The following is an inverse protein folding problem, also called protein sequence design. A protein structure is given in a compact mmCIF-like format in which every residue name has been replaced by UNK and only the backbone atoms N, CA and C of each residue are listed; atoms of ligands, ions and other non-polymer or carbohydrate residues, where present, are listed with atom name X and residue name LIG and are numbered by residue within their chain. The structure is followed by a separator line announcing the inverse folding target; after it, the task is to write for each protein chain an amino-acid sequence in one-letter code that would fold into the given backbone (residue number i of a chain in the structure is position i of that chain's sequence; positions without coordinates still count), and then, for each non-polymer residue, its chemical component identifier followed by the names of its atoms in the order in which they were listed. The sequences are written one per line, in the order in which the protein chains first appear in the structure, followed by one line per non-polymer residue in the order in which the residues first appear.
data_IF_757506852065
#
_entry.id   IF_757506852065
#
_cell.length_a   1.000
_cell.length_b   1.000
_cell.length_c   1.000
_cell.angle_alpha   90.00
_cell.angle_beta   90.00
_cell.angle_gamma   90.00
#
_symmetry.space_group_name_H-M   'P 1'
#
loop_
_entity.id
_entity.type
_entity.pdbx_description
1 polymer ?
#
# COMPACT_ATOMS: atom_id res chain seq x y z
N UNK A 1 -34.21 -39.45 -31.52
CA UNK A 1 -35.73 -38.54 -32.36
C UNK A 1 -36.18 -37.54 -31.30
N UNK A 2 -36.02 -36.58 -32.27
CA UNK A 2 -36.73 -35.41 -33.16
C UNK A 2 -37.86 -34.59 -32.28
N UNK A 3 -38.11 -33.07 -32.20
CA UNK A 3 -38.67 -32.57 -32.59
C UNK A 3 -39.14 -31.21 -31.53
N UNK A 4 -38.37 -29.75 -31.72
CA UNK A 4 -38.86 -28.71 -32.31
C UNK A 4 -40.41 -28.43 -31.76
N UNK A 5 -40.43 -26.82 -31.80
CA UNK A 5 -41.57 -26.25 -32.42
C UNK A 5 -41.34 -24.93 -31.19
N UNK A 6 -40.41 -24.17 -31.27
CA UNK A 6 -40.94 -22.91 -31.65
C UNK A 6 -42.44 -21.68 -31.80
N UNK A 7 -42.30 -20.46 -32.06
CA UNK A 7 -43.38 -19.32 -31.95
C UNK A 7 -43.96 -18.85 -30.61
N UNK A 8 -44.16 -17.42 -30.46
CA UNK A 8 -44.94 -16.33 -31.15
C UNK A 8 -44.51 -15.25 -29.93
N UNK A 9 -44.42 -13.99 -30.61
CA UNK A 9 -44.49 -12.74 -30.59
C UNK A 9 -45.34 -12.20 -30.05
N UNK A 10 -45.30 -11.44 -29.37
CA UNK A 10 -46.44 -10.09 -29.35
C UNK A 10 -46.24 -8.80 -28.91
N UNK A 11 -46.02 -7.72 -29.70
CA UNK A 11 -45.58 -5.81 -29.62
C UNK A 11 -46.82 -5.51 -29.08
N UNK A 12 -46.68 -4.73 -28.84
CA UNK A 12 -47.81 -3.47 -28.80
C UNK A 12 -46.94 -2.04 -28.06
N UNK A 13 -47.08 -1.10 -29.45
CA UNK A 13 -46.57 0.36 -28.85
C UNK A 13 -48.01 1.13 -28.74
N UNK A 14 -47.39 1.95 -27.88
CA UNK A 14 -48.80 3.42 -28.34
C UNK A 14 -47.34 4.19 -27.62
N UNK A 15 -47.17 5.36 -28.27
CA UNK A 15 -46.68 6.44 -28.48
C UNK A 15 -47.64 7.85 -27.66
N UNK A 16 -47.30 8.59 -27.05
CA UNK A 16 -46.66 10.11 -28.23
C UNK A 16 -45.92 11.34 -27.32
N UNK A 17 -45.10 12.16 -27.81
CA UNK A 17 -45.36 13.40 -28.15
C UNK A 17 -44.47 14.34 -26.99
N UNK A 18 -43.91 15.34 -26.38
CA UNK A 18 -42.72 15.72 -28.32
C UNK A 18 -41.92 16.92 -27.33
N UNK A 19 -41.39 17.54 -28.06
CA UNK A 19 -40.36 18.64 -27.73
C UNK A 19 -39.00 18.61 -28.25
N UNK A 20 -38.61 18.93 -29.54
CA UNK A 20 -37.18 19.02 -29.71
C UNK A 20 -36.35 20.40 -28.75
N UNK A 21 -35.15 20.05 -28.66
CA UNK A 21 -34.11 20.66 -28.86
C UNK A 21 -32.96 20.26 -29.04
N UNK A 22 -32.30 20.73 -30.51
CA UNK A 22 -31.11 20.04 -30.76
C UNK A 22 -29.91 21.03 -29.78
N UNK A 23 -28.41 20.67 -28.90
CA UNK A 23 -27.59 20.86 -29.06
C UNK A 23 -26.64 19.89 -29.04
N UNK A 24 -25.57 19.90 -29.72
CA UNK A 24 -24.17 19.23 -30.54
C UNK A 24 -23.39 18.36 -29.19
N UNK A 25 -23.19 17.15 -30.20
CA UNK A 25 -22.16 16.18 -29.85
C UNK A 25 -21.02 16.95 -29.21
N UNK A 26 -20.37 16.73 -28.44
CA UNK A 26 -18.76 17.16 -27.83
C UNK A 26 -18.92 15.23 -27.42
N UNK A 27 -17.98 14.64 -27.94
CA UNK A 27 -16.79 13.31 -28.13
C UNK A 27 -16.07 13.62 -27.07
N UNK A 28 -16.26 13.94 -25.53
CA UNK A 28 -15.17 13.43 -24.55
C UNK A 28 -15.74 11.56 -24.30
N UNK A 29 -14.56 11.38 -25.15
CA UNK A 29 -14.25 9.97 -24.62
C UNK A 29 -13.80 9.67 -23.19
N UNK A 30 -15.17 9.63 -22.50
CA UNK A 30 -14.26 9.19 -20.83
C UNK A 30 -13.56 7.88 -20.77
N UNK A 31 -12.24 7.78 -21.01
CA UNK A 31 -11.67 6.54 -20.69
C UNK A 31 -11.83 6.47 -18.88
N UNK A 32 -13.14 5.84 -18.58
CA UNK A 32 -13.34 5.31 -17.24
C UNK A 32 -12.52 4.01 -17.09
N UNK A 33 -11.38 3.95 -17.38
CA UNK A 33 -10.38 3.40 -16.40
C UNK A 33 -10.77 3.24 -14.75
N UNK A 34 -11.58 1.98 -14.89
CA UNK A 34 -12.00 1.86 -13.84
C UNK A 34 -10.82 0.52 -12.99
N UNK A 35 -9.52 1.71 -12.97
CA UNK A 35 -8.43 1.16 -11.83
C UNK A 35 -9.61 0.92 -10.48
N UNK A 36 -9.83 -0.43 -10.46
CA UNK A 36 -10.13 -1.05 -9.11
C UNK A 36 -9.47 -0.37 -7.96
N UNK A 37 -9.62 0.80 -7.61
CA UNK A 37 -9.26 1.16 -6.28
C UNK A 37 -9.62 0.38 -5.02
N UNK A 38 -8.51 -0.08 -4.82
CA UNK A 38 -9.10 -0.83 -3.26
C UNK A 38 -9.78 0.41 -2.80
N UNK A 39 -10.73 -0.17 -1.94
CA UNK A 39 -11.97 0.54 -1.77
C UNK A 39 -11.21 0.96 0.11
N UNK A 40 -10.20 1.54 0.51
CA UNK A 40 -9.42 1.16 1.43
C UNK A 40 -9.17 2.69 2.24
N UNK A 41 -9.63 3.42 1.32
CA UNK A 41 -10.02 4.71 2.55
C UNK A 41 -10.96 5.62 2.50
N UNK A 42 -11.97 4.65 2.26
CA UNK A 42 -13.54 5.08 2.79
C UNK A 42 -14.17 5.42 4.38
N UNK A 43 -12.78 6.07 4.45
CA UNK A 43 -13.22 6.70 5.69
C UNK A 43 -14.37 7.53 5.68
N UNK A 44 -15.30 7.96 6.16
CA UNK A 44 -15.95 9.29 6.10
C UNK A 44 -15.39 10.75 6.01
N UNK A 45 -15.25 11.35 5.24
CA UNK A 45 -14.13 12.90 5.38
C UNK A 45 -14.40 13.71 6.55
N UNK A 46 -15.41 12.93 7.12
CA UNK A 46 -16.06 14.38 8.59
C UNK A 46 -15.53 13.55 9.77
N UNK A 47 -14.91 12.13 9.57
CA UNK A 47 -14.34 11.39 10.87
C UNK A 47 -12.77 12.33 11.43
N UNK A 48 -12.74 12.94 12.45
CA UNK A 48 -11.69 13.21 13.30
C UNK A 48 -11.55 12.66 13.84
N UNK A 49 -10.02 12.25 13.06
CA UNK A 49 -9.26 11.19 13.52
C UNK A 49 -8.02 11.73 14.49
N UNK A 50 -7.82 11.88 15.62
CA UNK A 50 -6.94 12.33 16.71
C UNK A 50 -5.58 11.13 16.09
N UNK A 51 -5.18 11.17 14.73
CA UNK A 51 -3.42 10.73 14.63
C UNK A 51 -2.24 11.95 14.21
N UNK A 52 -2.12 12.03 15.17
CA UNK A 52 -0.70 13.32 15.34
C UNK A 52 -1.05 14.87 14.75
N UNK A 53 0.15 15.08 15.05
CA UNK A 53 0.43 16.35 14.61
C UNK A 53 1.08 16.60 13.36
N UNK A 54 -0.05 17.22 12.23
CA UNK A 54 0.60 16.87 10.95
C UNK A 54 1.70 18.37 10.24
N UNK A 55 2.34 19.28 11.65
CA UNK A 55 3.18 20.12 11.21
C UNK A 55 4.76 19.26 11.98
N UNK A 56 4.39 18.36 12.07
CA UNK A 56 5.73 17.05 12.43
C UNK A 56 6.02 16.77 11.02
N UNK A 57 5.41 16.56 9.79
CA UNK A 57 5.61 16.21 8.56
C UNK A 57 5.93 16.68 7.79
N UNK A 58 6.81 16.74 6.83
CA UNK A 58 6.98 17.12 5.59
C UNK A 58 6.64 16.63 4.02
N UNK A 59 5.84 17.56 3.71
CA UNK A 59 5.55 16.84 2.19
C UNK A 59 6.38 16.70 1.56
N UNK A 60 8.00 17.23 1.24
CA UNK A 60 9.06 17.20 0.66
C UNK A 60 8.62 17.41 -1.08
N UNK A 61 8.16 18.95 -1.09
CA UNK A 61 7.79 18.91 -2.57
C UNK A 61 8.44 20.14 -3.06
N UNK A 62 9.63 20.50 -2.40
CA UNK A 62 10.09 21.89 -2.54
C UNK A 62 10.58 22.21 -3.75
N UNK A 63 10.62 23.47 -4.67
CA UNK A 63 11.71 23.44 -5.76
C UNK A 63 12.93 23.87 -5.90
N UNK A 64 13.30 23.97 -7.02
CA UNK A 64 15.20 24.46 -7.39
C UNK A 64 15.77 23.51 -6.31
N UNK A 65 15.70 22.52 -6.63
CA UNK A 65 16.86 21.29 -5.82
C UNK A 65 17.99 20.63 -6.86
N UNK A 66 18.21 21.30 -7.41
CA UNK A 66 19.05 20.65 -8.59
C UNK A 66 18.84 19.48 -9.68
N UNK A 67 20.12 19.15 -10.30
CA UNK A 67 20.07 17.96 -11.17
C UNK A 67 19.84 16.53 -10.67
N UNK A 68 19.52 16.27 -9.45
CA UNK A 68 19.56 14.81 -8.90
C UNK A 68 18.16 14.70 -7.92
N UNK A 69 16.93 13.94 -8.70
CA UNK A 69 16.28 13.70 -7.45
C UNK A 69 15.92 12.16 -7.22
N UNK A 70 15.27 11.66 -5.79
CA UNK A 70 15.27 10.69 -5.63
C UNK A 70 13.87 10.77 -5.43
N UNK A 71 12.59 10.62 -6.07
CA UNK A 71 11.56 10.82 -5.55
C UNK A 71 10.98 9.22 -4.94
N UNK A 72 10.74 9.52 -3.97
CA UNK A 72 9.94 8.25 -3.08
C UNK A 72 8.40 8.44 -3.36
N UNK A 73 7.47 7.31 -3.48
CA UNK A 73 6.79 6.90 -4.03
C UNK A 73 6.17 5.94 -3.09
N UNK A 74 5.09 6.25 -2.16
CA UNK A 74 4.00 6.06 -1.73
C UNK A 74 2.29 5.43 -1.83
N UNK A 75 1.81 4.02 -1.57
CA UNK A 75 0.30 4.67 -1.66
C UNK A 75 0.02 5.63 -0.55
N UNK A 76 0.47 5.82 0.53
CA UNK A 76 0.23 6.96 1.44
C UNK A 76 -0.99 6.61 2.57
N UNK A 77 -0.77 7.05 3.62
CA UNK A 77 -2.00 7.46 4.61
C UNK A 77 -2.14 9.18 5.55
N UNK A 78 -3.63 9.17 5.60
CA UNK A 78 -3.87 10.24 6.38
C UNK A 78 -3.73 10.14 7.94
N UNK A 79 -3.14 8.79 8.06
CA UNK A 79 -2.82 8.83 10.06
C UNK A 79 -1.15 9.61 10.03
N UNK A 80 -0.82 10.44 10.65
CA UNK A 80 -0.24 12.19 10.40
C UNK A 80 0.81 11.20 11.25
N UNK A 81 1.02 10.19 12.81
CA UNK A 81 2.05 9.81 13.35
C UNK A 81 2.21 8.47 12.56
N UNK A 82 1.67 7.61 11.90
CA UNK A 82 1.73 6.67 10.97
C UNK A 82 2.53 6.95 9.97
N UNK A 83 2.02 8.33 8.96
CA UNK A 83 2.58 8.78 8.01
C UNK A 83 4.61 9.28 8.09
N UNK A 84 4.63 9.82 9.72
CA UNK A 84 5.91 10.84 9.60
C UNK A 84 6.76 9.57 10.09
N UNK A 85 6.19 8.43 10.71
CA UNK A 85 6.55 7.30 11.66
C UNK A 85 7.54 5.79 10.38
N UNK A 86 6.85 5.72 9.71
CA UNK A 86 6.56 4.63 8.52
C UNK A 86 7.49 5.62 7.27
N UNK A 87 6.75 5.88 6.22
CA UNK A 87 7.03 6.99 5.08
C UNK A 87 8.19 7.61 5.39
N UNK A 88 8.02 8.90 6.60
CA UNK A 88 8.78 9.76 6.83
C UNK A 88 10.21 9.19 7.29
N UNK A 89 9.81 8.04 8.16
CA UNK A 89 11.67 7.27 8.42
C UNK A 89 11.81 6.59 6.88
N UNK A 90 11.56 6.26 6.13
CA UNK A 90 12.20 5.49 5.10
C UNK A 90 12.29 7.38 3.95
N UNK A 91 11.86 7.98 3.96
CA UNK A 91 12.46 9.34 3.15
C UNK A 91 14.09 9.70 3.80
N UNK A 92 13.65 10.04 5.24
CA UNK A 92 14.97 10.61 6.20
C UNK A 92 15.95 9.50 6.02
N UNK A 93 16.21 7.87 5.83
CA UNK A 93 16.95 7.13 5.46
C UNK A 93 17.82 7.27 4.04
N UNK A 94 16.69 7.63 2.97
CA UNK A 94 16.92 8.00 1.79
C UNK A 94 17.67 9.79 1.91
N UNK A 95 17.12 10.47 2.58
CA UNK A 95 18.26 11.60 2.67
C UNK A 95 19.47 11.63 3.44
N UNK A 96 19.94 11.07 4.43
CA UNK A 96 20.80 10.28 4.80
C UNK A 96 22.06 9.27 4.31
N UNK A 97 21.04 8.52 3.00
CA UNK A 97 21.80 7.39 2.43
C UNK A 97 22.56 8.68 1.15
N UNK A 98 21.62 9.34 0.31
CA UNK A 98 22.23 9.96 -0.82
C UNK A 98 21.88 11.27 -0.57
N UNK A 99 23.11 12.20 -0.04
CA UNK A 99 23.08 13.62 0.33
C UNK A 99 22.85 14.33 -0.94
N UNK A 100 23.59 13.78 -2.34
CA UNK A 100 23.37 14.35 -3.43
C UNK A 100 22.41 14.23 -4.41
N UNK A 101 21.21 14.06 -3.85
CA UNK A 101 20.08 13.67 -4.38
C UNK A 101 19.12 14.29 -3.93
N UNK A 102 18.14 15.14 -4.40
CA UNK A 102 17.06 15.83 -3.73
C UNK A 102 16.14 14.84 -3.39
N UNK A 103 15.44 14.46 -2.02
CA UNK A 103 14.29 13.40 -1.70
C UNK A 103 13.13 14.42 -1.98
N UNK A 104 12.32 13.81 -2.58
CA UNK A 104 10.81 14.08 -2.51
C UNK A 104 9.67 12.88 -2.12
N UNK A 105 8.48 13.11 -2.13
CA UNK A 105 7.48 12.61 -1.77
C UNK A 105 6.44 12.24 -3.20
N UNK A 106 5.99 11.63 -3.44
CA UNK A 106 4.54 11.30 -4.54
C UNK A 106 3.68 10.50 -3.17
N UNK A 107 2.32 10.84 -3.41
CA UNK A 107 1.32 9.58 -3.23
C UNK A 107 0.39 9.33 -4.39
N UNK A 108 -0.06 7.72 -4.38
CA UNK A 108 -0.69 6.92 -5.44
C UNK A 108 -2.09 7.18 -5.16
N UNK A 109 -2.61 7.29 -3.84
CA UNK A 109 -3.96 7.57 -3.36
C UNK A 109 -4.38 8.65 -3.47
N UNK A 110 -4.89 9.19 -4.49
CA UNK A 110 -5.72 10.72 -4.38
C UNK A 110 -6.69 10.91 -3.31
N UNK A 111 -7.31 9.94 -2.61
CA UNK A 111 -8.39 10.17 -1.55
C UNK A 111 -7.66 10.28 -0.81
N UNK A 112 -6.47 10.11 -0.17
CA UNK A 112 -5.21 10.03 1.21
C UNK A 112 -4.84 11.39 0.83
N UNK A 113 -4.73 12.29 0.07
CA UNK A 113 -4.22 13.28 -0.39
C UNK A 113 -5.10 14.36 0.13
N UNK A 114 -6.27 14.27 -0.65
CA UNK A 114 -7.36 15.18 -0.47
C UNK A 114 -8.34 15.35 1.18
N UNK A 115 -7.82 14.21 1.33
CA UNK A 115 -8.27 13.72 3.14
C UNK A 115 -7.46 14.77 4.28
N UNK A 116 -5.98 14.77 3.75
CA UNK A 116 -4.73 15.20 4.35
C UNK A 116 -4.68 16.68 4.35
N UNK A 117 -5.16 17.37 2.86
CA UNK A 117 -5.41 18.48 2.78
C UNK A 117 -6.55 19.11 3.13
N UNK A 118 -7.81 18.58 2.88
CA UNK A 118 -9.07 19.12 3.60
C UNK A 118 -8.84 19.14 4.89
N UNK A 119 -7.87 18.12 5.64
CA UNK A 119 -8.00 18.49 7.53
C UNK A 119 -7.13 18.90 8.18
N UNK A 120 -5.96 18.99 7.09
CA UNK A 120 -4.66 19.90 7.71
C UNK A 120 -4.27 20.69 7.18
N UNK A 121 -4.48 21.13 6.30
CA UNK A 121 -4.28 22.18 4.84
C UNK A 121 -2.92 21.45 4.08
N UNK A 122 -2.74 20.14 4.31
CA UNK A 122 -1.07 19.83 4.12
C UNK A 122 -1.20 19.39 2.17
N UNK A 123 -0.39 19.69 1.75
CA UNK A 123 -0.27 19.91 0.53
C UNK A 123 0.97 18.28 0.11
N UNK A 124 0.35 17.42 -0.58
CA UNK A 124 1.09 16.28 -0.98
C UNK A 124 0.99 16.13 -2.45
N UNK A 125 2.07 15.95 -3.44
CA UNK A 125 2.23 16.03 -4.38
C UNK A 125 1.88 14.45 -4.89
N UNK A 126 0.62 14.17 -5.80
CA UNK A 126 0.64 12.82 -6.58
C UNK A 126 1.47 12.52 -7.38
N UNK A 127 1.24 11.24 -7.85
CA UNK A 127 2.83 11.19 -8.86
C UNK A 127 2.77 12.03 -9.80
N UNK A 128 1.53 12.37 -10.76
CA UNK A 128 2.01 13.11 -11.82
C UNK A 128 2.62 14.57 -11.69
N UNK A 129 2.01 14.99 -10.20
CA UNK A 129 1.93 16.28 -10.04
C UNK A 129 3.89 16.22 -9.36
N UNK A 130 3.97 14.87 -8.73
CA UNK A 130 5.31 15.41 -8.57
C UNK A 130 6.64 15.23 -9.88
N UNK A 131 5.73 14.30 -10.52
CA UNK A 131 6.80 13.92 -12.17
C UNK A 131 6.77 15.25 -12.55
N UNK A 132 5.80 16.10 -13.09
CA UNK A 132 5.69 17.36 -13.45
C UNK A 132 6.64 18.43 -13.06
N UNK A 133 6.31 18.48 -11.51
CA UNK A 133 7.42 19.10 -10.65
C UNK A 133 8.74 18.81 -10.65
N UNK A 134 9.18 17.68 -10.78
CA UNK A 134 10.36 16.85 -11.20
C UNK A 134 10.85 17.54 -13.40
N UNK A 135 9.91 17.75 -13.81
CA UNK A 135 10.30 18.55 -15.33
C UNK A 135 10.13 20.00 -14.78
N UNK A 136 9.95 20.89 -14.34
CA UNK A 136 9.79 21.79 -13.99
C UNK A 136 10.99 22.43 -13.41
N UNK A 137 11.93 21.49 -12.23
CA UNK A 137 12.54 21.85 -11.72
C UNK A 137 14.08 21.54 -12.44
N UNK A 138 13.88 20.95 -13.69
CA UNK A 138 14.55 20.61 -14.64
C UNK A 138 15.59 19.59 -14.31
N UNK A 139 15.06 18.48 -13.58
CA UNK A 139 16.02 17.25 -12.67
C UNK A 139 16.55 16.71 -13.86
N UNK A 140 17.64 15.99 -14.01
CA UNK A 140 18.12 15.56 -15.18
C UNK A 140 18.12 13.92 -15.15
N UNK A 141 18.75 13.55 -13.65
CA UNK A 141 18.58 12.38 -13.17
C UNK A 141 17.40 11.92 -12.17
N UNK A 142 16.46 11.22 -12.70
CA UNK A 142 15.01 10.65 -11.99
C UNK A 142 15.27 9.58 -11.47
N UNK A 143 15.81 9.11 -10.05
CA UNK A 143 15.57 7.52 -9.50
C UNK A 143 14.09 7.53 -8.70
N UNK A 144 13.12 6.64 -8.78
CA UNK A 144 11.72 6.92 -8.39
C UNK A 144 12.26 5.30 -7.43
N UNK A 145 11.81 5.55 -6.30
CA UNK A 145 12.01 4.56 -5.13
C UNK A 145 10.50 4.11 -4.76
N UNK A 146 9.81 3.14 -5.35
CA UNK A 146 8.51 2.35 -4.46
C UNK A 146 8.39 2.24 -3.42
N UNK A 147 7.78 2.56 -1.95
CA UNK A 147 7.76 1.73 -0.86
C UNK A 147 6.29 0.77 -1.03
N UNK A 148 6.31 0.40 -1.77
CA UNK A 148 5.21 -0.82 -2.14
C UNK A 148 6.00 -1.97 -1.79
N UNK A 149 4.96 -3.07 -0.90
CA UNK A 149 5.37 -3.88 -0.11
C UNK A 149 5.99 -5.13 -1.49
N UNK A 150 5.04 -5.33 -2.49
CA UNK A 150 5.14 -6.27 -3.72
C UNK A 150 4.75 -5.22 -5.45
N UNK A 151 5.39 -6.10 -6.10
CA UNK A 151 5.14 -6.14 -7.79
C UNK A 151 3.68 -6.40 -7.67
N UNK A 152 2.43 -5.39 -7.33
CA UNK A 152 1.35 -5.44 -8.00
C UNK A 152 1.16 -4.26 -9.07
N UNK A 153 -0.68 -4.47 -8.60
CA UNK A 153 -1.03 -3.62 -9.27
C UNK A 153 -0.54 -2.27 -9.41
N UNK A 154 -0.54 -1.75 -7.98
CA UNK A 154 0.11 -0.30 -7.85
C UNK A 154 1.30 0.27 -8.55
N UNK A 155 2.65 -0.66 -7.98
CA UNK A 155 3.63 -0.83 -9.17
C UNK A 155 3.66 -0.70 -10.35
N UNK A 156 3.19 -1.40 -11.06
CA UNK A 156 2.91 -2.20 -12.63
C UNK A 156 1.97 -0.11 -12.68
N UNK A 157 1.08 0.23 -12.27
CA UNK A 157 0.34 1.55 -12.93
C UNK A 157 1.41 2.40 -12.53
N UNK A 158 2.39 2.44 -11.59
CA UNK A 158 3.49 3.56 -11.46
C UNK A 158 4.42 3.44 -12.68
N UNK A 159 4.65 1.79 -12.67
CA UNK A 159 5.32 1.92 -14.05
C UNK A 159 4.80 2.47 -15.56
N UNK A 160 4.28 2.16 -15.64
CA UNK A 160 3.02 2.22 -16.58
C UNK A 160 2.97 4.00 -16.78
N UNK A 161 2.68 5.16 -15.48
CA UNK A 161 2.72 6.32 -15.60
C UNK A 161 4.33 6.95 -15.82
N UNK A 162 4.98 5.93 -15.49
CA UNK A 162 7.12 6.73 -15.91
C UNK A 162 7.44 6.19 -17.03
N UNK A 163 6.71 5.57 -17.86
CA UNK A 163 6.73 5.45 -19.25
C UNK A 163 6.77 6.44 -20.18
N UNK A 164 5.44 7.31 -19.77
CA UNK A 164 5.06 8.80 -20.58
C UNK A 164 6.41 9.91 -20.06
N UNK A 165 6.97 10.31 -19.21
CA UNK A 165 8.08 10.22 -19.02
C UNK A 165 9.12 9.84 -19.35
N UNK A 166 9.13 8.75 -19.84
CA UNK A 166 10.92 8.83 -20.38
C UNK A 166 11.80 9.57 -21.16
N UNK A 167 11.15 10.77 -22.11
CA UNK A 167 12.09 11.68 -22.83
C UNK A 167 11.81 12.81 -21.88
N UNK A 168 11.23 12.86 -20.67
CA UNK A 168 11.54 14.04 -20.10
C UNK A 168 12.76 14.64 -18.78
N UNK A 169 13.46 13.31 -19.21
CA UNK A 169 14.73 13.36 -18.26
C UNK A 169 15.90 12.94 -18.92
N UNK A 170 17.29 12.88 -18.98
CA UNK A 170 18.69 12.35 -19.22
C UNK A 170 18.54 11.19 -18.50
N UNK A 171 18.61 10.59 -17.59
CA UNK A 171 17.81 9.58 -16.96
C UNK A 171 17.14 9.55 -15.71
N UNK A 172 16.59 7.85 -16.40
CA UNK A 172 15.15 7.74 -15.28
C UNK A 172 15.07 6.45 -14.68
N UNK A 173 14.62 5.55 -13.75
CA UNK A 173 14.95 4.62 -13.52
C UNK A 173 13.87 4.27 -11.80
N UNK A 174 13.15 3.33 -11.90
CA UNK A 174 12.21 3.15 -11.28
C UNK A 174 13.20 1.47 -10.17
N UNK A 175 12.92 1.90 -9.01
CA UNK A 175 13.29 0.73 -7.99
C UNK A 175 12.31 -0.03 -8.10
N UNK A 176 12.97 -1.08 -7.53
CA UNK A 176 12.27 -2.53 -6.79
C UNK A 176 11.26 -2.48 -5.42
N UNK A 177 9.55 -2.89 -5.43
CA UNK A 177 9.09 -2.83 -4.17
C UNK A 177 10.08 -3.73 -3.50
N UNK A 178 9.57 -3.66 -1.95
CA UNK A 178 10.30 -4.57 -1.02
C UNK A 178 10.41 -5.72 -1.28
N UNK A 179 9.28 -6.81 -1.54
CA UNK A 179 9.12 -7.99 -1.35
C UNK A 179 9.45 -8.41 -3.09
N UNK A 180 10.59 -8.45 -3.66
CA UNK A 180 11.43 -8.89 -4.85
C UNK A 180 12.05 -10.07 -5.05
N UNK A 181 12.87 -10.21 -4.71
CA UNK A 181 13.50 -11.18 -4.59
C UNK A 181 13.90 -12.60 -3.09
N UNK A 182 13.94 -13.51 -3.53
CA UNK A 182 14.37 -14.48 -2.53
C UNK A 182 14.91 -14.07 -1.56
N UNK A 183 15.50 -13.31 -1.41
CA UNK A 183 16.54 -12.72 -0.41
C UNK A 183 16.05 -11.57 0.30
N UNK A 184 15.21 -10.89 -0.40
CA UNK A 184 14.01 -9.85 -0.01
C UNK A 184 13.23 -10.87 1.33
N UNK A 185 12.74 -11.54 0.78
CA UNK A 185 11.85 -12.55 1.35
C UNK A 185 12.83 -12.40 2.96
N UNK A 186 13.96 -13.41 2.91
CA UNK A 186 14.82 -13.70 3.83
C UNK A 186 14.87 -12.50 5.00
N UNK A 187 15.59 -11.36 4.22
CA UNK A 187 15.74 -9.84 5.20
C UNK A 187 14.32 -9.61 5.73
N UNK A 188 13.36 -9.48 4.83
CA UNK A 188 11.97 -9.00 5.69
C UNK A 188 11.95 -9.62 6.47
N UNK A 189 11.35 -11.14 6.55
CA UNK A 189 11.66 -12.02 7.11
C UNK A 189 12.15 -12.22 8.40
N UNK A 190 13.75 -11.93 8.92
CA UNK A 190 14.80 -11.46 9.99
C UNK A 190 14.10 -10.18 10.30
N UNK A 191 13.68 -8.85 9.96
CA UNK A 191 13.30 -7.91 10.25
C UNK A 191 12.12 -7.67 11.30
N UNK A 192 10.97 -8.83 10.87
CA UNK A 192 9.96 -9.27 11.29
C UNK A 192 9.71 -9.88 12.74
N UNK A 193 10.86 -10.87 12.73
CA UNK A 193 11.07 -11.45 13.46
C UNK A 193 11.85 -10.90 14.83
N UNK A 194 12.75 -10.38 14.82
CA UNK A 194 13.42 -9.45 15.25
C UNK A 194 12.88 -8.13 16.06
N UNK A 195 11.83 -7.87 14.96
CA UNK A 195 11.02 -6.26 15.37
C UNK A 195 9.51 -7.15 16.67
N UNK A 196 9.63 -8.34 16.61
CA UNK A 196 8.47 -8.91 17.81
C UNK A 196 8.87 -9.64 18.84
N UNK A 197 10.54 -9.58 19.15
CA UNK A 197 11.46 -10.66 19.75
C UNK A 197 10.57 -10.99 21.01
N UNK A 198 10.03 -9.49 21.40
CA UNK A 198 9.66 -9.43 22.73
C UNK A 198 8.48 -10.26 22.88
N UNK A 199 7.86 -10.27 22.28
CA UNK A 199 6.49 -10.96 22.05
C UNK A 199 6.78 -12.87 22.30
N UNK A 200 7.92 -12.98 21.66
CA UNK A 200 8.34 -14.47 21.37
C UNK A 200 8.65 -15.25 22.34
N UNK A 201 7.84 -15.28 23.02
CA UNK A 201 8.04 -16.10 24.35
C UNK A 201 7.79 -17.88 24.59
N UNK A 202 7.73 -18.21 23.38
CA UNK A 202 7.18 -19.67 22.78
C UNK A 202 5.68 -20.28 23.23
N UNK A 203 5.11 -19.07 23.88
CA UNK A 203 3.54 -19.48 23.92
C UNK A 203 2.42 -18.49 23.21
N UNK A 204 3.07 -17.70 22.44
CA UNK A 204 2.69 -16.75 21.95
C UNK A 204 2.42 -16.97 20.38
N UNK A 205 1.39 -17.16 19.80
CA UNK A 205 1.00 -16.71 18.51
C UNK A 205 1.70 -14.94 17.41
N UNK A 206 2.04 -15.28 16.77
CA UNK A 206 2.42 -13.85 16.43
C UNK A 206 1.79 -13.67 15.36
N UNK A 207 0.87 -12.86 14.70
CA UNK A 207 0.05 -13.12 13.46
C UNK A 207 -0.13 -11.48 12.85
N UNK A 208 0.59 -11.51 11.68
CA UNK A 208 0.69 -10.90 10.84
C UNK A 208 -0.18 -10.55 9.70
N UNK A 209 -1.26 -9.42 9.84
CA UNK A 209 -2.08 -9.12 8.73
C UNK A 209 -1.85 -8.41 7.37
N UNK A 210 -1.24 -8.65 6.13
CA UNK A 210 -1.62 -8.12 4.98
C UNK A 210 -2.96 -7.53 4.89
N UNK A 211 -2.69 -6.49 3.72
CA UNK A 211 -3.90 -6.33 3.20
C UNK A 211 -4.51 -7.04 2.14
N UNK A 212 -3.63 -8.19 1.17
CA UNK A 212 -4.69 -9.00 0.35
C UNK A 212 -4.76 -8.23 -0.74
N UNK A 213 -4.74 -9.08 -2.08
CA UNK A 213 -5.74 -8.61 -3.65
C UNK A 213 -5.73 -10.11 -3.99
N UNK A 214 -6.70 -9.73 -5.02
CA UNK A 214 -7.16 -10.53 -5.87
C UNK A 214 -6.22 -11.03 -6.87
N UNK A 215 -5.31 -10.12 -6.73
CA UNK A 215 -4.11 -10.52 -8.50
C UNK A 215 -3.20 -11.54 -7.93
N UNK A 216 -2.20 -12.45 -8.86
CA UNK A 216 -1.42 -13.04 -8.61
C UNK A 216 -0.32 -12.68 -7.44
N UNK A 217 0.26 -11.50 -7.02
CA UNK A 217 0.64 -10.87 -6.38
C UNK A 217 0.50 -11.20 -4.88
N UNK A 218 -0.47 -11.97 -5.04
CA UNK A 218 -1.18 -11.99 -3.62
C UNK A 218 -0.03 -13.05 -2.59
N UNK A 219 0.14 -14.03 -3.66
CA UNK A 219 1.05 -15.29 -3.08
C UNK A 219 2.15 -14.95 -2.57
N UNK A 220 2.49 -13.46 -2.29
CA UNK A 220 3.94 -13.00 -1.81
C UNK A 220 3.54 -13.24 -0.13
N UNK A 221 2.12 -13.13 0.54
CA UNK A 221 1.70 -13.47 1.91
C UNK A 221 2.13 -15.08 2.15
N UNK A 222 1.54 -15.91 0.82
CA UNK A 222 1.75 -17.48 1.26
C UNK A 222 3.35 -18.15 1.09
N UNK A 223 4.32 -17.17 0.20
CA UNK A 223 5.63 -17.54 0.14
C UNK A 223 6.19 -16.64 1.96
N UNK A 224 5.69 -15.15 2.43
CA UNK A 224 6.26 -14.92 3.47
C UNK A 224 5.95 -16.29 4.43
N UNK A 225 4.78 -16.78 4.56
CA UNK A 225 4.44 -18.11 5.54
C UNK A 225 5.53 -19.46 5.58
N UNK A 226 5.80 -19.63 4.26
CA UNK A 226 6.99 -20.62 3.80
C UNK A 226 7.99 -20.10 4.12
N UNK A 227 8.52 -18.93 3.95
CA UNK A 227 9.97 -18.69 4.96
C UNK A 227 10.19 -18.55 6.05
N UNK A 228 9.20 -18.33 7.17
CA UNK A 228 9.17 -18.40 8.26
C UNK A 228 8.97 -19.51 8.97
N UNK A 229 8.43 -20.46 8.58
CA UNK A 229 7.90 -22.00 8.43
C UNK A 229 9.65 -22.47 8.26
N UNK A 230 9.94 -22.25 7.19
CA UNK A 230 11.36 -23.28 6.99
C UNK A 230 12.42 -22.20 7.68
N UNK A 231 12.55 -21.37 8.44
CA UNK A 231 13.42 -20.56 9.47
C UNK A 231 13.39 -21.39 10.76
N UNK A 232 12.28 -21.78 10.56
CA UNK A 232 11.88 -22.81 12.03
C UNK A 232 11.10 -22.00 13.10
N UNK A 233 10.26 -20.58 12.55
CA UNK A 233 9.25 -19.89 13.16
C UNK A 233 7.96 -20.57 12.91
N UNK A 234 7.24 -21.35 13.89
CA UNK A 234 6.18 -22.04 13.48
C UNK A 234 5.13 -21.42 14.47
N UNK A 235 5.99 -20.39 15.19
CA UNK A 235 4.73 -19.62 15.80
C UNK A 235 4.24 -17.98 15.46
N UNK A 236 4.84 -18.40 14.14
CA UNK A 236 4.20 -16.71 13.09
C UNK A 236 3.39 -17.47 12.41
N UNK A 237 2.11 -16.37 12.20
CA UNK A 237 1.51 -16.92 11.10
C UNK A 237 0.94 -15.43 10.20
N UNK A 238 0.80 -15.37 8.90
CA UNK A 238 0.41 -14.44 8.00
C UNK A 238 -0.92 -14.82 7.56
N UNK A 239 -1.93 -13.87 7.32
CA UNK A 239 -2.82 -14.04 6.73
C UNK A 239 -3.63 -12.14 6.09
N UNK A 240 -4.26 -11.64 5.36
CA UNK A 240 -4.59 -10.90 4.83
C UNK A 240 -6.46 -10.50 4.98
N UNK A 241 -6.40 -9.02 5.08
CA UNK A 241 -7.62 -8.57 5.14
C UNK A 241 -8.73 -8.88 3.92
N UNK A 242 -8.18 -8.95 2.67
CA UNK A 242 -9.44 -8.99 1.44
C UNK A 242 -8.73 -10.32 0.73
N UNK A 243 -7.81 -10.65 1.20
CA UNK A 243 -7.62 -12.10 0.05
C UNK A 243 -7.54 -13.41 1.27
N UNK A 244 -6.90 -14.65 0.49
CA UNK A 244 -6.41 -15.87 1.10
C UNK A 244 -4.71 -15.33 1.29
N UNK A 245 -4.05 -16.23 2.99
CA UNK A 245 -4.79 -16.28 3.75
C UNK A 245 -5.74 -15.61 4.32
N UNK A 246 -7.39 -15.95 4.89
CA UNK A 246 -7.95 -14.83 5.70
C UNK A 246 -7.94 -15.34 7.09
N UNK A 247 -8.73 -14.18 7.76
CA UNK A 247 -8.91 -14.31 9.22
C UNK A 247 -9.06 -15.32 9.79
N UNK A 248 -10.06 -16.02 9.08
CA UNK A 248 -10.40 -17.73 9.34
C UNK A 248 -8.97 -18.93 9.40
N UNK A 249 -8.53 -18.80 8.25
CA UNK A 249 -7.61 -19.35 8.02
C UNK A 249 -7.01 -19.74 8.94
N UNK A 250 -6.68 -18.14 9.61
CA UNK A 250 -5.18 -17.90 11.01
C UNK A 250 -5.64 -18.31 12.26
N UNK A 251 -6.67 -17.89 12.24
CA UNK A 251 -7.50 -18.33 13.63
C UNK A 251 -7.54 -20.09 13.92
N UNK A 252 -8.04 -20.97 12.51
CA UNK A 252 -7.77 -22.13 12.66
C UNK A 252 -6.42 -22.63 12.94
N UNK A 253 -5.16 -21.92 11.77
CA UNK A 253 -4.02 -22.43 11.98
C UNK A 253 -3.52 -21.98 13.58
N UNK A 254 -3.65 -20.97 13.88
CA UNK A 254 -3.61 -21.01 15.21
C UNK A 254 -4.22 -21.64 16.36
N UNK A 255 -5.17 -22.13 16.69
CA UNK A 255 -6.08 -22.78 17.15
C UNK A 255 -5.35 -24.33 17.34
N UNK A 256 -5.04 -24.87 15.77
CA UNK A 256 -4.05 -26.29 15.45
C UNK A 256 -2.88 -25.83 15.89
N UNK A 257 -2.20 -25.06 16.41
CA UNK A 257 -1.00 -25.09 16.85
C UNK A 257 -1.04 -25.25 18.64
N UNK A 258 -2.08 -25.05 19.15
CA UNK A 258 -2.35 -25.34 20.35
C UNK A 258 -1.68 -23.54 21.56
N UNK A 259 -1.53 -22.51 20.84
CA UNK A 259 -1.31 -21.38 21.55
C UNK A 259 -2.65 -20.73 22.02
N UNK A 260 -2.36 -19.95 23.25
CA UNK A 260 -3.21 -19.24 23.88
C UNK A 260 -3.49 -17.42 23.56
N UNK A 261 -1.95 -17.15 23.34
CA UNK A 261 -1.96 -15.82 23.13
C UNK A 261 -1.70 -15.08 22.05
N UNK A 262 -2.14 -13.99 21.22
CA UNK A 262 -2.10 -13.86 20.16
C UNK A 262 -1.55 -12.39 20.28
N UNK A 263 -0.28 -11.85 19.10
CA UNK A 263 0.18 -10.90 19.06
C UNK A 263 -0.34 -10.48 17.54
N UNK A 264 -1.41 -9.28 17.21
CA UNK A 264 -1.66 -8.93 15.86
C UNK A 264 -0.63 -7.64 15.26
N UNK A 265 -0.37 -8.08 14.37
CA UNK A 265 1.15 -6.84 13.85
C UNK A 265 0.46 -6.28 12.15
N UNK A 266 0.37 -5.07 11.75
CA UNK A 266 0.48 -5.17 10.33
C UNK A 266 1.86 -5.66 9.51
N UNK A 267 1.66 -6.59 7.97
CA UNK A 267 2.26 -6.51 7.36
C UNK A 267 2.26 -5.70 6.21
N UNK A 268 2.27 -4.59 6.28
CA UNK A 268 1.99 -3.27 5.47
C UNK A 268 2.84 -1.78 5.92
N UNK A 269 3.56 -1.44 5.12
CA UNK A 269 4.55 -0.16 5.21
C UNK A 269 4.05 0.32 6.13
N UNK A 270 2.80 0.73 6.06
CA UNK A 270 2.10 2.00 7.04
C UNK A 270 1.24 1.08 8.09
N UNK A 271 0.63 1.92 8.96
CA UNK A 271 -0.35 1.52 10.04
C UNK A 271 -1.45 2.49 9.86
N UNK A 272 -1.96 2.31 9.01
CA UNK A 272 -3.44 3.13 8.38
C UNK A 272 -4.87 2.78 8.92
N UNK A 273 -6.05 2.72 7.97
CA UNK A 273 -7.03 2.54 8.79
C UNK A 273 -7.46 1.07 8.47
N UNK A 274 -6.72 -0.03 7.70
CA UNK A 274 -6.85 -1.48 8.23
C UNK A 274 -6.21 -1.71 8.98
N UNK A 275 -4.93 -1.16 10.05
CA UNK A 275 -4.47 -1.50 10.80
C UNK A 275 -4.93 -0.95 12.23
N UNK A 276 -5.77 0.16 12.24
CA UNK A 276 -6.46 0.58 13.41
C UNK A 276 -7.53 0.11 13.32
N UNK A 277 -8.97 -0.30 12.14
CA UNK A 277 -9.63 -0.54 12.44
C UNK A 277 -10.00 -2.30 12.29
N UNK A 278 -9.34 -2.71 11.27
CA UNK A 278 -9.69 -4.29 10.64
C UNK A 278 -9.01 -4.98 11.49
N UNK A 279 -7.73 -4.53 11.69
CA UNK A 279 -7.25 -5.57 12.81
C UNK A 279 -7.00 -4.89 14.61
N UNK A 280 -7.00 -3.77 14.68
CA UNK A 280 -7.03 -3.53 15.93
C UNK A 280 -8.07 -2.60 16.75
N UNK A 281 -9.25 -2.55 15.75
CA UNK A 281 -10.61 -2.08 15.98
C UNK A 281 -11.38 -2.90 17.32
N UNK A 282 -12.27 -2.34 17.47
CA UNK A 282 -12.91 -3.00 18.74
C UNK A 282 -14.84 -3.51 18.11
N UNK A 283 -14.78 -3.37 16.91
CA UNK A 283 -16.09 -3.44 16.39
C UNK A 283 -15.77 -4.74 15.98
N UNK A 284 -17.31 -5.54 15.96
CA UNK A 284 -17.13 -7.15 15.37
C UNK A 284 -16.30 -7.23 13.77
N UNK A 285 -15.79 -8.36 14.08
CA UNK A 285 -15.06 -8.58 12.85
C UNK A 285 -13.91 -8.04 12.47
N UNK A 286 -13.47 -7.14 13.31
CA UNK A 286 -11.82 -6.93 13.08
C UNK A 286 -11.30 -8.20 13.92
N UNK A 287 -10.18 -8.55 13.03
CA UNK A 287 -9.36 -9.56 14.03
C UNK A 287 -9.00 -9.58 15.49
N UNK A 288 -8.54 -8.57 16.07
CA UNK A 288 -8.91 -8.50 17.53
C UNK A 288 -10.10 -9.23 18.13
N UNK A 289 -11.46 -8.62 17.93
CA UNK A 289 -12.77 -9.14 18.03
C UNK A 289 -13.00 -10.81 18.12
N UNK A 290 -12.05 -10.96 16.68
CA UNK A 290 -12.83 -12.49 16.22
C UNK A 290 -11.58 -13.08 16.77
N UNK A 291 -10.71 -13.27 17.20
CA UNK A 291 -9.45 -14.02 17.65
C UNK A 291 -10.01 -13.98 19.52
N UNK A 292 -10.72 -13.04 20.10
CA UNK A 292 -11.11 -12.55 21.51
C UNK A 292 -11.90 -13.96 21.47
N UNK A 293 -13.08 -13.76 20.84
CA UNK A 293 -14.10 -14.83 20.16
C UNK A 293 -14.02 -15.80 20.53
N UNK A 294 -12.72 -16.23 19.60
CA UNK A 294 -12.27 -17.69 19.07
C UNK A 294 -11.33 -17.89 20.73
N UNK A 295 -11.33 -16.69 21.67
CA UNK A 295 -10.88 -17.45 23.20
C UNK A 295 -8.99 -17.23 23.51
N UNK A 296 -8.72 -16.56 22.59
CA UNK A 296 -7.26 -16.01 22.65
C UNK A 296 -7.59 -14.74 23.41
N UNK A 297 -6.29 -14.54 24.11
CA UNK A 297 -5.87 -13.24 25.04
C UNK A 297 -4.85 -12.59 23.98
N UNK A 298 -5.29 -11.14 23.13
CA UNK A 298 -4.82 -10.73 22.28
C UNK A 298 -4.00 -9.39 22.41
N UNK A 299 -3.28 -9.42 21.69
CA UNK A 299 -2.49 -7.79 21.88
C UNK A 299 -2.56 -7.38 20.38
N UNK A 300 -2.06 -6.28 20.41
CA UNK A 300 -2.29 -5.62 19.41
C UNK A 300 -0.89 -4.53 18.69
N UNK A 301 -0.15 -4.51 18.09
CA UNK A 301 1.08 -3.80 17.92
C UNK A 301 0.55 -2.91 16.59
N UNK A 302 0.00 -1.66 16.37
CA UNK A 302 -0.15 -0.51 15.45
C UNK A 302 0.84 -0.17 15.08
N UNK A 303 1.92 -0.68 14.59
CA UNK A 303 2.67 -0.09 13.87
C UNK A 303 3.10 -0.86 12.73
N UNK A 304 3.34 0.14 11.27
CA UNK A 304 3.59 -0.45 9.84
C UNK A 304 5.21 -0.46 9.58
N UNK A 305 5.77 -1.40 9.18
CA UNK A 305 6.63 -2.08 8.53
C UNK A 305 7.79 -0.92 8.48
N UNK A 306 7.29 0.15 8.18
CA UNK A 306 7.98 1.13 7.74
C UNK A 306 9.17 2.41 8.73
N UNK A 307 8.82 1.74 9.80
CA UNK A 307 8.93 1.97 11.29
C UNK A 307 10.15 1.02 11.42
N UNK A 308 10.55 0.07 11.03
CA UNK A 308 11.50 -0.99 11.53
C UNK A 308 12.77 -0.20 10.35
N UNK A 309 13.82 0.22 11.25
CA UNK A 309 14.87 0.06 10.98
C UNK A 309 15.71 -0.93 9.57
N UNK A 310 15.42 -2.02 9.70
CA UNK A 310 15.73 -2.95 8.72
C UNK A 310 15.21 -3.04 7.74
N UNK A 311 13.87 -2.52 7.65
CA UNK A 311 12.97 -1.97 6.48
C UNK A 311 13.51 -1.16 5.61
N UNK A 312 14.17 0.36 6.48
CA UNK A 312 14.16 1.37 6.00
C UNK A 312 15.37 0.90 4.72
N UNK A 313 16.21 0.24 5.84
CA UNK A 313 17.50 -0.23 4.82
C UNK A 313 17.50 -0.95 3.53
N UNK A 314 16.25 -1.72 3.74
CA UNK A 314 16.25 -2.76 2.66
C UNK A 314 15.62 -1.69 1.34
N UNK A 315 15.00 -0.62 1.17
CA UNK A 315 14.78 0.59 0.72
C UNK A 315 15.81 1.04 0.21
N UNK A 316 16.60 1.51 0.88
CA UNK A 316 18.02 2.22 0.54
C UNK A 316 18.94 1.90 -0.36
N UNK A 317 18.78 -0.14 0.15
CA UNK A 317 19.87 -1.03 -1.01
C UNK A 317 19.04 -0.94 -1.92
N UNK A 318 17.31 -0.48 -2.48
CA UNK A 318 16.86 -1.42 -3.87
C UNK A 318 17.13 0.07 -4.22
N UNK A 319 17.08 1.48 -3.75
CA UNK A 319 17.37 3.21 -4.40
C UNK A 319 18.78 2.41 -4.92
N UNK A 320 19.47 2.03 -4.01
CA UNK A 320 21.30 2.13 -4.58
C UNK A 320 21.21 1.24 -5.54
N UNK A 321 20.72 0.08 -5.61
CA UNK A 321 20.99 -0.68 -7.08
C UNK A 321 19.98 -0.13 -7.83
N UNK A 322 18.89 0.76 -8.04
CA UNK A 322 18.72 1.33 -9.13
C UNK A 322 19.67 2.56 -9.53
N UNK A 323 20.21 2.97 -8.79
CA UNK A 323 21.30 4.16 -9.25
C UNK A 323 22.49 3.46 -9.54
N UNK A 324 22.87 2.32 -9.20
CA UNK A 324 23.83 1.56 -9.78
C UNK A 324 23.58 1.15 -11.52
N UNK A 325 22.33 1.02 -11.95
CA UNK A 325 21.82 0.44 -12.63
C UNK A 325 22.35 1.98 -13.89
N UNK A 326 22.29 3.36 -13.54
CA UNK A 326 22.34 4.30 -13.89
C UNK A 326 23.89 4.62 -14.79
N UNK A 327 24.81 3.63 -13.96
CA UNK A 327 26.22 4.48 -14.35
C UNK A 327 26.76 3.29 -15.71
#
# INVERSE_FOLDING_TARGET
GIMLIVSGMLMSMLTACGGSKTAAADDTKDNNTTAQTDAQDQTDPDENYETGDASLDDPLNQDEIGDTELLVVSFGTSYNDSRRETIGAIEKAMQKAFPDYAVRRGFTSQIIIDHVNKRDGEKIDNVTEALDRAVDNKVKTLVVQPTHLMNGLEYNDLKDELAGYSDSFEKIVLGDPLLTSDDDFQKVMNAIVDATKEYDDGETAICFMGHGTEAESNQVYTKMQETLKAAGHDNYFVGTVEATPSLDDVIAAVKASGYKKVVLRPLMIVAGDHANNDMAGDEDGSWKTEFEKAGFEVTTVVEGLGSVQAIQDLFVAHAQAAIDSLK
#
